data_IF_758472033474
#
_entry.id   IF_758472033474
#
_cell.length_a   1.000
_cell.length_b   1.000
_cell.length_c   1.000
_cell.angle_alpha   90.00
_cell.angle_beta   90.00
_cell.angle_gamma   90.00
#
_symmetry.space_group_name_H-M   'P 1'
#
loop_
_entity.id
_entity.type
_entity.pdbx_description
1 polymer ?
#
# COMPACT_ATOMS: atom_id res chain seq x y z
N UNK A 1 15.11 7.10 -6.75
CA UNK A 1 14.08 7.58 -6.16
C UNK A 1 12.91 6.75 -5.82
N UNK A 2 12.42 6.77 -4.62
CA UNK A 2 11.46 5.65 -3.68
C UNK A 2 10.34 6.03 -3.43
N UNK A 3 9.25 5.85 -4.14
CA UNK A 3 7.31 5.79 -3.79
C UNK A 3 7.36 4.80 -2.79
N UNK A 4 7.20 5.14 -1.13
CA UNK A 4 5.86 3.91 -0.80
C UNK A 4 4.39 3.97 -1.17
N UNK A 5 3.97 3.10 -0.93
CA UNK A 5 2.81 4.07 -0.68
C UNK A 5 2.01 2.28 0.15
N UNK A 6 0.62 2.89 0.59
CA UNK A 6 -0.47 1.92 1.02
C UNK A 6 -1.74 2.08 0.51
N UNK A 7 -2.68 1.07 0.91
CA UNK A 7 -4.13 0.94 0.32
C UNK A 7 -5.14 0.76 1.83
N UNK A 8 -6.25 1.79 1.11
CA UNK A 8 -7.40 0.87 2.48
C UNK A 8 -8.04 0.83 1.09
N UNK A 9 -9.31 -0.50 1.46
CA UNK A 9 -10.05 -0.84 0.70
C UNK A 9 -11.43 -1.53 1.07
N UNK A 10 -12.29 -2.17 0.24
CA UNK A 10 -13.61 -2.19 0.30
C UNK A 10 -13.97 -3.44 0.94
N UNK A 11 -12.23 -4.13 0.52
CA UNK A 11 -12.12 -5.96 1.57
C UNK A 11 -11.02 -6.65 0.80
N UNK A 12 -11.23 -7.87 0.76
CA UNK A 12 -10.25 -8.78 0.14
C UNK A 12 -10.58 -9.29 -1.03
N UNK A 13 -9.33 -9.37 -2.36
CA UNK A 13 -9.77 -10.00 -3.26
C UNK A 13 -10.69 -11.40 -3.09
N UNK A 14 -11.73 -12.00 -3.62
CA UNK A 14 -12.25 -12.78 -3.98
C UNK A 14 -11.40 -14.34 -4.12
N UNK A 15 -10.45 -13.82 -5.00
CA UNK A 15 -9.67 -14.76 -5.48
C UNK A 15 -8.01 -13.97 -5.86
N UNK A 16 -7.05 -14.34 -5.17
CA UNK A 16 -5.37 -13.84 -5.20
C UNK A 16 -5.16 -14.33 -6.46
N UNK A 17 -5.35 -15.22 -6.55
CA UNK A 17 -4.31 -15.74 -7.75
C UNK A 17 -5.17 -15.19 -9.45
N UNK A 18 -6.34 -14.42 -9.32
CA UNK A 18 -6.93 -14.05 -10.59
C UNK A 18 -6.35 -13.24 -11.66
N UNK A 19 -6.39 -12.72 -12.76
CA UNK A 19 -5.73 -12.17 -13.78
C UNK A 19 -6.11 -10.39 -13.14
N UNK A 20 -5.13 -9.54 -13.29
CA UNK A 20 -5.57 -7.84 -13.10
C UNK A 20 -6.86 -7.30 -13.83
N UNK A 21 -6.84 -7.91 -15.20
CA UNK A 21 -8.01 -7.87 -16.15
C UNK A 21 -9.62 -8.65 -15.68
N UNK A 22 -9.52 -9.29 -14.95
CA UNK A 22 -10.55 -9.70 -13.30
C UNK A 22 -11.32 -8.74 -12.60
N UNK A 23 -11.62 -7.24 -13.04
CA UNK A 23 -11.79 -6.36 -12.09
C UNK A 23 -12.78 -6.39 -11.28
N UNK A 24 -13.93 -7.26 -11.35
CA UNK A 24 -14.95 -7.48 -10.15
C UNK A 24 -14.27 -8.23 -9.20
N UNK A 25 -13.16 -9.12 -9.20
CA UNK A 25 -12.45 -9.84 -8.14
C UNK A 25 -11.89 -8.90 -7.34
N UNK A 26 -11.09 -7.78 -7.75
CA UNK A 26 -10.22 -7.25 -7.14
C UNK A 26 -11.62 -5.97 -6.09
N UNK A 27 -11.34 -5.76 -4.87
CA UNK A 27 -11.96 -4.54 -3.85
C UNK A 27 -11.63 -2.91 -4.66
N UNK A 28 -12.47 -1.81 -4.14
CA UNK A 28 -12.23 -0.89 -4.76
C UNK A 28 -11.37 -0.03 -3.96
N UNK A 29 -10.78 0.27 -4.49
CA UNK A 29 -10.04 1.40 -3.63
C UNK A 29 -10.84 2.74 -3.04
N UNK A 30 -10.37 2.84 -1.56
CA UNK A 30 -11.27 3.74 -0.28
C UNK A 30 -9.92 5.02 0.14
N UNK A 31 -8.81 4.26 0.12
CA UNK A 31 -7.57 5.23 0.68
C UNK A 31 -6.54 5.14 -0.26
N UNK A 32 -5.61 6.18 -0.60
CA UNK A 32 -4.64 5.71 -0.59
C UNK A 32 -3.13 6.84 -0.09
N UNK A 33 -2.10 6.22 0.65
CA UNK A 33 -1.24 7.30 0.71
C UNK A 33 0.38 6.93 0.32
N UNK A 34 0.83 7.91 -0.25
CA UNK A 34 2.44 7.70 -0.43
C UNK A 34 3.31 8.65 0.07
N UNK A 35 4.29 8.09 0.20
CA UNK A 35 5.92 8.76 0.73
C UNK A 35 7.16 8.77 -0.56
N UNK A 36 6.93 9.88 -1.23
CA UNK A 36 8.16 9.92 -1.63
C UNK A 36 9.75 10.61 -1.31
N UNK A 37 11.00 10.02 -1.34
CA UNK A 37 12.03 10.16 -0.62
C UNK A 37 13.06 9.88 -1.71
N UNK A 38 13.55 10.37 -1.69
CA UNK A 38 15.20 10.38 -2.30
C UNK A 38 16.38 9.44 -2.22
N UNK A 39 17.24 9.48 -3.02
CA UNK A 39 18.21 7.95 -2.93
C UNK A 39 18.73 7.87 -1.78
N UNK A 40 19.29 9.20 -1.03
CA UNK A 40 19.86 9.78 0.16
C UNK A 40 18.49 9.46 1.44
N UNK A 41 17.25 8.99 1.41
CA UNK A 41 16.21 8.65 2.66
C UNK A 41 15.92 9.92 3.06
N UNK A 42 16.10 11.02 2.04
CA UNK A 42 14.98 12.14 2.66
C UNK A 42 13.79 12.30 1.89
N UNK A 43 13.12 12.53 2.62
CA UNK A 43 11.54 12.85 2.53
C UNK A 43 10.62 14.20 1.44
N UNK A 44 10.85 14.17 0.34
CA UNK A 44 10.80 15.12 -0.51
C UNK A 44 8.88 15.31 -0.62
N UNK A 45 7.76 14.90 -0.10
CA UNK A 45 6.63 14.74 -0.75
C UNK A 45 5.94 13.54 0.31
N UNK A 46 5.00 14.15 1.04
CA UNK A 46 3.42 13.32 1.04
C UNK A 46 2.51 13.26 1.00
N UNK A 47 1.49 12.52 0.36
CA UNK A 47 0.10 12.46 -0.07
C UNK A 47 -0.63 11.54 0.55
N UNK A 48 -1.83 11.97 1.04
CA UNK A 48 -3.10 11.05 1.27
C UNK A 48 -4.46 11.52 0.57
N UNK A 49 -4.95 10.63 0.00
CA UNK A 49 -6.14 11.05 -0.56
C UNK A 49 -7.45 9.61 0.10
N UNK A 50 -8.52 10.20 -0.02
CA UNK A 50 -9.49 9.42 0.36
C UNK A 50 -10.47 9.18 -1.26
N UNK A 51 -10.53 8.30 -1.92
CA UNK A 51 -11.36 8.18 -3.13
C UNK A 51 -13.07 8.34 -2.56
N UNK A 52 -13.56 8.97 -4.09
CA UNK A 52 -14.98 9.49 -3.37
C UNK A 52 -15.51 7.85 -4.71
N UNK A 53 -16.37 7.34 -3.77
CA UNK A 53 -17.23 6.34 -4.59
C UNK A 53 -17.97 6.61 -5.85
N UNK A 54 -17.64 5.83 -6.47
CA UNK A 54 -18.28 6.02 -8.00
C UNK A 54 -19.02 4.75 -8.38
N UNK A 55 -20.58 4.43 -8.14
CA UNK A 55 -20.79 3.26 -8.13
C UNK A 55 -20.89 1.74 -7.25
N UNK A 56 -19.99 2.30 -6.32
CA UNK A 56 -19.85 1.21 -5.15
C UNK A 56 -20.04 1.79 -3.53
N UNK A 57 -20.61 1.30 -2.55
CA UNK A 57 -20.49 1.82 -1.34
C UNK A 57 -19.15 0.84 -0.29
N UNK A 58 -19.24 1.23 0.74
CA UNK A 58 -17.54 0.71 1.18
C UNK A 58 -18.58 0.20 2.04
N UNK A 59 -18.08 -1.40 2.38
CA UNK A 59 -18.89 -2.44 3.29
C UNK A 59 -18.56 -1.91 5.08
N UNK A 60 -19.54 -2.07 5.71
CA UNK A 60 -19.14 -1.60 7.29
C UNK A 60 -18.17 -2.20 8.12
N UNK A 61 -17.43 -3.38 7.20
CA UNK A 61 -17.10 -4.48 8.21
C UNK A 61 -15.17 -4.17 7.32
N UNK A 62 -15.08 -3.24 6.50
CA UNK A 62 -13.68 -2.47 5.67
C UNK A 62 -14.30 -1.61 6.69
N UNK A 63 -15.12 -0.68 6.62
CA UNK A 63 -15.39 1.11 7.47
C UNK A 63 -14.73 0.69 8.81
N UNK A 64 -15.30 -0.29 9.61
CA UNK A 64 -14.91 -0.69 11.08
C UNK A 64 -12.92 -0.89 11.30
N UNK A 65 -12.64 -1.35 9.99
CA UNK A 65 -11.45 -1.47 10.08
C UNK A 65 -10.64 -0.21 10.03
N UNK A 66 -11.08 0.52 8.79
CA UNK A 66 -9.64 1.60 8.43
C UNK A 66 -10.67 2.79 8.72
N UNK A 67 -11.93 2.97 9.28
CA UNK A 67 -12.26 4.27 10.00
C UNK A 67 -13.37 5.33 8.46
N UNK A 68 -13.41 4.46 7.60
CA UNK A 68 -13.68 5.65 6.43
C UNK A 68 -15.21 4.82 6.44
N UNK A 69 -16.40 5.49 6.52
CA UNK A 69 -17.62 5.63 5.34
C UNK A 69 -18.18 5.91 4.14
N UNK A 70 -18.91 5.50 3.74
CA UNK A 70 -19.48 6.21 2.65
C UNK A 70 -20.00 7.37 2.52
N UNK A 71 -20.43 8.17 3.62
CA UNK A 71 -20.78 9.09 3.54
C UNK A 71 -19.40 10.15 3.68
N UNK A 72 -18.92 9.71 4.68
CA UNK A 72 -17.38 10.67 4.61
C UNK A 72 -16.21 10.56 3.24
N UNK A 73 -16.77 9.44 2.71
CA UNK A 73 -15.94 9.21 1.18
C UNK A 73 -16.26 10.23 0.28
N UNK A 74 -17.98 10.19 0.36
CA UNK A 74 -18.61 11.01 -0.46
C UNK A 74 -18.41 12.38 -0.35
N UNK A 75 -18.39 12.76 0.61
CA UNK A 75 -17.97 14.10 1.13
C UNK A 75 -16.68 15.00 1.35
N UNK A 76 -15.82 13.98 1.36
CA UNK A 76 -14.42 14.27 1.53
C UNK A 76 -13.61 14.00 0.40
N UNK A 77 -14.24 13.11 -0.41
CA UNK A 77 -13.51 11.90 -1.33
C UNK A 77 -12.78 12.57 -2.50
N UNK A 78 -11.92 12.24 -3.22
CA UNK A 78 -11.10 13.28 -4.69
C UNK A 78 -11.44 11.89 -5.57
N UNK A 79 -12.04 12.74 -6.52
CA UNK A 79 -12.46 11.55 -8.13
C UNK A 79 -11.34 10.74 -8.06
N UNK A 80 -11.09 9.25 -9.06
CA UNK A 80 -10.42 8.27 -8.67
C UNK A 80 -9.46 8.29 -9.37
N UNK A 81 -9.73 9.28 -10.66
CA UNK A 81 -9.29 8.97 -12.20
C UNK A 81 -7.48 10.41 -11.75
N UNK A 82 -8.01 11.66 -10.36
CA UNK A 82 -7.39 12.87 -10.45
C UNK A 82 -5.96 12.02 -9.64
N UNK A 83 -6.17 11.24 -8.70
CA UNK A 83 -5.82 10.62 -7.56
C UNK A 83 -4.18 9.55 -8.07
N UNK A 84 -5.18 8.91 -9.65
CA UNK A 84 -4.31 8.10 -10.53
C UNK A 84 -3.14 8.63 -11.46
N UNK A 85 -4.09 9.37 -11.62
CA UNK A 85 -3.12 10.56 -13.18
C UNK A 85 -2.01 11.11 -11.88
N UNK A 86 -1.97 11.60 -10.71
CA UNK A 86 -0.99 12.23 -10.25
C UNK A 86 0.41 10.49 -10.18
N UNK A 87 -0.54 9.62 -9.05
CA UNK A 87 0.22 8.59 -8.84
C UNK A 87 0.62 7.91 -9.97
N UNK A 88 0.49 7.84 -11.16
CA UNK A 88 1.05 7.44 -12.17
C UNK A 88 2.22 8.15 -12.32
N UNK A 89 1.93 9.74 -12.55
CA UNK A 89 3.36 10.67 -12.93
C UNK A 89 4.61 10.05 -11.92
N UNK A 90 4.22 10.09 -10.39
CA UNK A 90 5.06 9.58 -9.38
C UNK A 90 5.56 8.36 -9.55
N UNK A 91 5.34 7.60 -10.07
CA UNK A 91 5.66 6.04 -10.92
C UNK A 91 6.48 6.33 -12.05
N UNK A 92 6.28 6.96 -12.41
CA UNK A 92 6.66 7.09 -13.82
C UNK A 92 8.55 8.47 -13.65
N UNK A 93 8.54 8.43 -12.33
CA UNK A 93 9.82 9.24 -11.78
C UNK A 93 10.36 8.22 -10.85
N UNK A 94 9.95 7.27 -10.54
CA UNK A 94 9.77 6.77 -9.56
C UNK A 94 11.44 5.35 -9.69
N UNK A 95 12.16 5.11 -9.05
CA UNK A 95 13.23 3.87 -9.28
C UNK A 95 12.92 2.48 -8.56
N UNK A 96 12.59 2.74 -7.46
CA UNK A 96 11.50 1.98 -7.18
C UNK A 96 10.43 2.32 -5.72
N UNK A 97 9.26 1.21 -6.45
CA UNK A 97 8.15 1.29 -5.70
C UNK A 97 8.11 -0.06 -4.27
N UNK A 98 7.80 1.07 -2.84
CA UNK A 98 7.64 -0.05 -1.69
C UNK A 98 6.62 0.14 -1.26
N UNK A 99 5.56 -1.00 -0.73
CA UNK A 99 4.98 -1.03 0.14
C UNK A 99 5.40 -2.37 1.47
N UNK A 100 4.06 -2.22 2.23
CA UNK A 100 4.08 -3.40 3.36
C UNK A 100 3.22 -4.73 2.76
N UNK A 101 3.46 -6.08 2.26
CA UNK A 101 2.78 -6.77 1.40
C UNK A 101 2.36 -6.27 -0.37
N UNK A 102 3.32 -5.26 -0.91
CA UNK A 102 3.04 -5.07 -2.16
C UNK A 102 2.29 -5.87 -3.32
N UNK A 103 2.40 -7.27 -2.92
CA UNK A 103 1.32 -7.83 -4.19
C UNK A 103 -0.24 -7.79 -3.42
N UNK A 104 -0.45 -7.09 -2.38
CA UNK A 104 -1.88 -6.66 -2.11
C UNK A 104 -2.29 -4.75 -3.19
N UNK A 105 -1.42 -4.46 -2.67
CA UNK A 105 -1.63 -2.65 -3.05
C UNK A 105 -1.24 -2.38 -4.31
N UNK A 106 -0.23 -3.43 -5.20
CA UNK A 106 0.09 -2.72 -6.35
C UNK A 106 -1.48 -3.71 -7.48
N UNK A 107 -1.65 -5.11 -6.74
CA UNK A 107 -3.07 -5.37 -7.56
C UNK A 107 -4.45 -4.52 -7.37
N UNK A 108 -4.87 -3.91 -6.15
CA UNK A 108 -5.95 -3.10 -6.06
C UNK A 108 -5.55 -1.61 -6.79
N UNK A 109 -4.23 -0.87 -7.07
CA UNK A 109 -4.03 0.33 -7.73
C UNK A 109 -4.14 0.03 -9.40
N UNK A 110 -3.73 -1.26 -9.39
CA UNK A 110 -3.19 -1.82 -11.09
C UNK A 110 -4.99 -2.27 -11.72
N UNK A 111 -6.08 -2.74 -10.39
CA UNK A 111 -7.13 -2.65 -11.10
C UNK A 111 -7.50 -1.57 -11.39
N UNK A 112 -7.45 -0.38 -10.38
CA UNK A 112 -8.31 1.02 -10.39
C UNK A 112 -7.85 1.30 -12.06
N UNK A 113 -6.43 1.34 -11.82
CA UNK A 113 -5.86 1.90 -13.09
C UNK A 113 -6.60 1.30 -14.50
N UNK A 114 -6.77 -0.43 -14.54
CA UNK A 114 -7.70 -0.57 -15.77
C UNK A 114 -8.85 -0.40 -15.57
N UNK A 115 -9.72 -0.06 -14.76
CA UNK A 115 -11.23 0.77 -14.56
C UNK A 115 -11.27 2.26 -14.79
N UNK A 116 -10.25 2.65 -15.15
CA UNK A 116 -10.18 4.25 -15.52
C UNK A 116 -9.44 4.37 -16.87
N UNK A 117 -8.78 3.18 -17.45
CA UNK A 117 -8.47 2.95 -18.45
C UNK A 117 -7.14 4.11 -18.64
N UNK A 118 -5.94 4.41 -17.06
CA UNK A 118 -5.14 5.26 -16.82
C UNK A 118 -4.02 4.74 -17.15
N UNK A 119 -3.17 4.88 -18.29
CA UNK A 119 -1.44 4.23 -18.19
C UNK A 119 -0.77 4.46 -17.11
N UNK A 120 -0.16 3.67 -16.95
CA UNK A 120 0.73 3.63 -15.97
C UNK A 120 2.27 3.07 -16.05
N UNK A 121 3.15 2.70 -15.25
CA UNK A 121 4.52 1.90 -15.63
C UNK A 121 4.87 1.00 -14.18
N UNK A 122 3.54 0.67 -13.47
CA UNK A 122 3.59 -0.03 -11.99
C UNK A 122 4.10 -0.86 -12.39
N UNK A 123 3.88 -2.06 -13.36
CA UNK A 123 4.52 -3.35 -13.16
C UNK A 123 5.77 -3.35 -14.13
N UNK A 124 6.03 -2.19 -14.56
CA UNK A 124 7.15 -1.78 -15.26
C UNK A 124 8.50 -1.18 -14.60
N UNK A 125 7.87 -0.77 -13.27
CA UNK A 125 8.88 -0.31 -11.82
C UNK A 125 9.37 -1.60 -11.32
N UNK A 126 10.52 -0.86 -10.60
CA UNK A 126 10.75 -1.99 -9.75
C UNK A 126 10.09 -2.08 -8.31
N UNK A 127 10.01 -2.96 -7.71
CA UNK A 127 8.77 -3.31 -6.63
C UNK A 127 9.50 -3.82 -6.00
N UNK A 128 9.53 -3.37 -4.51
CA UNK A 128 10.36 -3.93 -2.98
C UNK A 128 8.78 -3.98 -2.08
N UNK A 129 9.04 -5.41 -1.37
CA UNK A 129 7.99 -5.85 -0.31
C UNK A 129 8.57 -5.98 0.86
N UNK A 130 8.40 -5.19 2.01
CA UNK A 130 9.16 -5.62 2.51
C UNK A 130 8.84 -6.49 3.53
N UNK A 131 7.15 -7.11 4.16
CA UNK A 131 6.83 -8.07 4.36
C UNK A 131 7.86 -9.28 3.86
N UNK A 132 7.66 -9.22 2.46
CA UNK A 132 8.66 -10.76 1.75
C UNK A 132 10.22 -10.54 2.25
N UNK A 133 11.06 -9.36 1.92
CA UNK A 133 12.54 -8.78 2.38
C UNK A 133 12.46 -9.46 3.80
N UNK A 134 11.66 -9.25 4.76
CA UNK A 134 12.25 -9.28 6.30
C UNK A 134 12.05 -10.82 6.81
N UNK A 135 10.90 -11.71 5.89
CA UNK A 135 10.67 -12.85 6.54
C UNK A 135 11.68 -13.57 7.00
N UNK A 136 12.92 -13.76 6.02
CA UNK A 136 14.02 -14.23 6.93
C UNK A 136 14.85 -13.58 8.06
N UNK A 137 14.55 -12.52 8.40
CA UNK A 137 15.04 -11.97 9.03
C UNK A 137 14.19 -11.89 10.45
N UNK A 138 12.97 -11.56 10.62
CA UNK A 138 11.89 -11.67 11.61
C UNK A 138 11.73 -13.08 12.08
N UNK A 139 12.07 -14.52 11.36
CA UNK A 139 12.15 -15.78 11.43
C UNK A 139 10.92 -16.09 12.05
N UNK A 140 9.49 -15.53 12.29
CA UNK A 140 8.17 -15.32 12.52
C UNK A 140 8.14 -17.19 12.92
N UNK A 141 7.25 -18.26 13.57
CA UNK A 141 7.08 -19.55 13.39
C UNK A 141 6.16 -19.52 12.30
N UNK A 142 5.88 -19.98 11.53
CA UNK A 142 4.58 -20.37 10.79
C UNK A 142 4.33 -22.06 10.14
N UNK A 143 3.75 -22.30 10.07
CA UNK A 143 3.32 -23.84 9.63
C UNK A 143 4.03 -24.40 8.06
N UNK A 144 4.28 -23.37 7.30
CA UNK A 144 5.61 -24.45 6.17
C UNK A 144 6.83 -23.59 5.84
N UNK A 145 7.56 -22.56 7.28
CA UNK A 145 8.63 -22.16 7.10
C UNK A 145 8.44 -20.83 7.69
N UNK A 146 8.97 -19.75 7.90
CA UNK A 146 8.71 -18.59 8.67
C UNK A 146 7.72 -17.79 7.72
N UNK A 147 6.58 -17.43 9.36
CA UNK A 147 5.72 -16.50 8.69
C UNK A 147 5.83 -15.35 8.02
N UNK A 148 5.49 -14.98 7.01
CA UNK A 148 5.49 -13.38 6.58
C UNK A 148 4.76 -12.45 7.75
N UNK A 149 6.15 -11.56 8.19
CA UNK A 149 5.65 -10.38 9.21
C UNK A 149 4.46 -9.67 9.13
N UNK A 150 3.56 -9.23 10.13
CA UNK A 150 2.89 -8.00 9.90
C UNK A 150 3.72 -6.66 9.89
N UNK A 151 3.37 -5.95 9.97
CA UNK A 151 4.18 -4.16 9.76
C UNK A 151 4.32 -3.84 11.48
N UNK A 152 3.66 -4.16 12.07
CA UNK A 152 3.59 -3.94 13.90
C UNK A 152 4.88 -5.24 14.10
N UNK A 153 4.72 -6.23 13.39
CA UNK A 153 6.46 -7.49 13.78
C UNK A 153 7.16 -7.21 13.46
N UNK A 154 7.48 -6.35 12.76
CA UNK A 154 8.83 -5.98 11.51
C UNK A 154 8.95 -4.56 12.67
N UNK A 155 8.22 -4.03 12.91
CA UNK A 155 8.56 -2.43 13.53
C UNK A 155 9.14 -2.94 15.18
N UNK A 156 8.67 -4.18 15.28
CA UNK A 156 8.51 -4.18 16.74
C UNK A 156 10.26 -5.07 16.96
N UNK A 157 10.73 -5.83 15.98
CA UNK A 157 11.49 -6.64 15.68
C UNK A 157 12.83 -5.45 15.43
N UNK A 158 12.66 -4.39 14.41
CA UNK A 158 13.83 -3.68 14.31
C UNK A 158 13.85 -2.73 15.38
N UNK A 159 13.04 -2.15 16.14
CA UNK A 159 12.87 -1.04 17.02
C UNK A 159 12.74 -1.15 18.51
N UNK A 160 12.48 -2.44 18.42
CA UNK A 160 11.67 -2.81 20.02
C UNK A 160 11.16 -1.99 21.01
N UNK A 161 10.04 -1.35 19.93
CA UNK A 161 8.96 -0.58 20.48
C UNK A 161 7.84 -1.07 19.39
N UNK A 162 6.71 -0.99 20.85
CA UNK A 162 5.75 -1.30 20.00
C UNK A 162 4.47 -0.28 18.94
N UNK A 163 4.48 -1.22 17.86
CA UNK A 163 3.47 -0.36 17.06
C UNK A 163 2.08 -0.75 16.75
N UNK A 164 1.41 -0.22 16.65
CA UNK A 164 -0.27 -0.79 16.56
C UNK A 164 -0.60 -0.41 15.01
N UNK A 165 -0.90 -0.91 14.30
CA UNK A 165 -1.16 -0.96 12.90
C UNK A 165 -2.79 0.22 13.20
N UNK A 166 -2.68 0.99 12.49
CA UNK A 166 -3.78 1.80 12.70
C UNK A 166 -4.87 1.73 11.70
N UNK A 167 -4.58 0.96 10.67
CA UNK A 167 -5.24 0.83 9.51
C UNK A 167 -5.82 1.78 8.94
N UNK A 168 -4.98 2.76 8.84
CA UNK A 168 -4.58 4.58 8.07
C UNK A 168 -3.29 4.34 7.27
N UNK A 169 -3.39 4.89 6.08
CA UNK A 169 -2.74 4.36 5.23
C UNK A 169 -1.66 5.70 5.30
N UNK A 170 -2.01 6.50 6.05
CA UNK A 170 -0.93 7.50 6.26
C UNK A 170 0.35 7.02 7.88
N UNK A 171 -0.60 6.31 8.35
CA UNK A 171 0.37 5.93 9.82
C UNK A 171 1.09 4.77 9.42
N UNK A 172 0.34 3.97 8.34
CA UNK A 172 1.38 2.91 8.23
C UNK A 172 2.90 2.82 7.25
N UNK A 173 2.08 3.77 6.08
CA UNK A 173 3.16 4.16 5.01
C UNK A 173 4.78 4.33 5.91
N UNK A 174 4.14 5.59 6.98
CA UNK A 174 5.09 6.12 7.75
C UNK A 174 6.15 5.10 8.54
N UNK A 175 5.49 4.19 8.97
CA UNK A 175 6.05 2.63 9.85
C UNK A 175 6.76 1.58 8.75
N UNK A 176 6.07 1.65 7.51
CA UNK A 176 6.43 1.18 6.25
C UNK A 176 7.95 1.93 6.00
N UNK A 177 7.93 2.83 5.59
CA UNK A 177 9.01 3.80 4.88
C UNK A 177 10.29 3.51 6.09
N UNK A 178 9.96 4.21 7.44
CA UNK A 178 10.89 3.78 8.53
C UNK A 178 11.91 2.48 8.58
N UNK A 179 10.45 1.10 8.98
CA UNK A 179 11.12 -0.37 7.83
C UNK A 179 11.72 -0.37 7.49
N UNK A 180 11.58 -0.07 6.13
CA UNK A 180 12.81 -0.28 4.96
C UNK A 180 14.10 0.49 4.82
N UNK A 181 13.95 1.50 5.35
CA UNK A 181 15.16 2.45 5.81
C UNK A 181 16.18 1.78 7.17
N UNK A 182 15.85 1.55 7.96
CA UNK A 182 16.44 0.43 8.87
C UNK A 182 16.97 -0.86 8.35
N UNK A 183 15.84 -1.47 7.19
CA UNK A 183 16.25 -2.72 6.89
C UNK A 183 17.68 -2.84 5.78
N UNK A 184 17.31 -1.52 4.94
CA UNK A 184 18.78 -1.21 4.24
C UNK A 184 19.69 -0.77 4.88
N UNK A 185 19.81 0.54 6.26
CA UNK A 185 20.88 0.41 6.69
C UNK A 185 21.14 -0.71 7.37
N UNK A 186 20.67 -2.16 7.85
CA UNK A 186 21.58 -2.97 8.44
C UNK A 186 21.85 -3.79 7.22
N UNK A 187 21.41 -3.46 6.13
CA UNK A 187 22.28 -4.57 4.98
C UNK A 187 21.40 -6.20 4.59
N UNK A 188 19.60 -5.56 5.32
CA UNK A 188 19.05 -6.90 5.12
C UNK A 188 18.50 -6.93 3.56
N UNK A 189 18.22 -5.48 2.92
CA UNK A 189 17.79 -4.96 1.70
C UNK A 189 18.70 -4.27 1.28
#
# INVERSE_FOLDING_TARGET
>A
MHLFFDTETTGIPGNWNAPLSDIDNWPRLVQIAWLQYDNKGRELSERNYIIKPEGFTIPHNASQIHGISTEQAEREGVALKKVLEEFSGLIDESTFLVAHNMGFDEKIIGAEFLREGTRNSLFQTERICTMKASTDYCKLPGNYGYKWPKLSELHFKLFDDEFREAHNATVDIAACAKCFWELKRRGII
#
